data_IF_933686293015
#
_entry.id   IF_933686293015
#
_cell.length_a   1.000
_cell.length_b   1.000
_cell.length_c   1.000
_cell.angle_alpha   90.00
_cell.angle_beta   90.00
_cell.angle_gamma   90.00
#
_symmetry.space_group_name_H-M   'P 1'
#
loop_
_entity.id
_entity.type
_entity.pdbx_description
1 polymer ?
#
# COMPACT_ATOMS: atom_id res chain seq x y z
N UNK A 1 -5.50 1.52 22.37
CA UNK A 1 -5.83 3.35 21.69
C UNK A 1 -5.42 3.31 19.97
N UNK A 2 -5.57 2.68 18.89
CA UNK A 2 -5.85 2.05 18.00
C UNK A 2 -5.55 3.16 16.98
N UNK A 3 -5.32 3.54 15.60
CA UNK A 3 -5.59 4.58 14.99
C UNK A 3 -6.72 4.62 14.40
N UNK A 4 -7.58 5.65 14.37
CA UNK A 4 -8.60 6.46 13.25
C UNK A 4 -8.55 5.59 12.14
N UNK A 5 -10.12 5.00 11.52
CA UNK A 5 -9.92 4.48 10.24
C UNK A 5 -9.89 5.92 9.17
N UNK A 6 -10.03 6.76 9.34
CA UNK A 6 -9.70 7.34 8.29
C UNK A 6 -7.87 7.78 8.08
N UNK A 7 -7.11 7.66 9.32
CA UNK A 7 -5.79 8.17 9.56
C UNK A 7 -5.48 6.50 8.59
N UNK A 8 -5.97 5.34 9.03
CA UNK A 8 -5.21 4.13 8.68
C UNK A 8 -5.27 4.32 6.70
N UNK A 9 -6.51 4.85 6.30
CA UNK A 9 -6.39 5.23 5.19
C UNK A 9 -5.25 6.09 4.39
N UNK A 10 -5.12 7.01 4.96
CA UNK A 10 -3.87 8.41 4.71
C UNK A 10 -1.95 7.80 5.17
N UNK A 11 -2.04 6.89 6.24
CA UNK A 11 -1.07 6.51 6.83
C UNK A 11 -0.34 5.35 5.02
N UNK A 12 1.20 5.53 5.08
CA UNK A 12 1.21 5.17 4.11
C UNK A 12 2.19 3.54 4.06
N UNK A 13 2.50 3.07 5.45
CA UNK A 13 2.65 1.38 5.35
C UNK A 13 1.56 0.75 5.75
N UNK A 14 0.33 1.32 5.52
CA UNK A 14 -0.81 0.85 6.07
C UNK A 14 -1.75 0.41 4.50
N UNK A 15 -1.27 -0.99 3.99
CA UNK A 15 -1.60 -1.53 2.55
C UNK A 15 -3.34 -2.32 2.74
N UNK A 16 -4.40 -1.80 2.91
CA UNK A 16 -5.59 -2.42 2.89
C UNK A 16 -6.34 -2.58 1.80
N UNK A 17 -7.14 -3.32 1.41
CA UNK A 17 -8.09 -3.01 0.24
C UNK A 17 -8.11 -4.12 -0.60
N UNK A 18 -8.65 -3.90 -1.83
CA UNK A 18 -8.43 -4.64 -3.03
C UNK A 18 -6.74 -4.23 -3.91
N UNK A 19 -6.18 -5.16 -4.39
CA UNK A 19 -5.32 -5.57 -5.35
C UNK A 19 -5.49 -3.50 -5.89
N UNK A 20 -6.16 -3.37 -6.54
CA UNK A 20 -6.26 -1.81 -7.54
C UNK A 20 -6.25 -0.94 -6.16
N UNK A 21 -6.96 -0.85 -5.21
CA UNK A 21 -6.82 0.14 -4.37
C UNK A 21 -5.96 -0.06 -3.58
N UNK A 22 -4.95 -1.10 -3.30
CA UNK A 22 -3.12 -1.00 -2.72
C UNK A 22 -2.48 -0.19 -4.11
N UNK A 23 -3.11 -0.88 -5.66
CA UNK A 23 -1.56 -0.15 -6.36
C UNK A 23 -1.75 1.18 -6.68
N UNK A 24 -3.38 1.73 -6.45
CA UNK A 24 -3.46 3.28 -6.80
C UNK A 24 -2.79 3.98 -5.41
N UNK A 25 -2.66 3.49 -3.73
CA UNK A 25 -2.35 3.86 -2.69
C UNK A 25 -0.38 3.92 -2.83
N UNK A 26 -0.26 3.14 -3.81
CA UNK A 26 1.43 2.87 -4.15
C UNK A 26 2.19 3.87 -4.69
N UNK A 27 1.18 4.35 -5.98
CA UNK A 27 1.52 5.45 -6.61
C UNK A 27 1.20 6.30 -6.02
N UNK A 28 -0.26 6.94 -5.01
CA UNK A 28 0.02 7.80 -4.30
C UNK A 28 0.87 8.03 -3.34
N UNK A 29 1.46 7.35 -2.94
CA UNK A 29 2.69 7.05 -1.90
C UNK A 29 3.99 7.64 -2.48
N UNK A 30 4.05 7.33 -3.77
CA UNK A 30 5.76 7.42 -4.57
C UNK A 30 4.89 9.08 -4.92
N UNK A 31 3.71 9.70 -5.52
CA UNK A 31 4.11 10.85 -5.58
C UNK A 31 3.95 11.82 -4.59
N UNK A 32 3.34 11.76 -3.73
CA UNK A 32 3.19 12.32 -2.56
C UNK A 32 4.40 12.63 -1.18
N UNK A 33 4.83 11.74 -1.20
CA UNK A 33 6.85 11.08 -0.27
C UNK A 33 7.25 11.06 -1.13
N UNK A 34 7.49 10.14 -2.37
CA UNK A 34 8.91 9.65 -2.91
C UNK A 34 8.82 8.54 -2.61
N UNK A 35 8.25 7.47 -2.19
CA UNK A 35 8.45 6.62 -1.44
C UNK A 35 8.17 5.23 -2.99
N UNK A 36 10.00 4.73 -2.57
CA UNK A 36 9.66 3.72 -4.11
C UNK A 36 10.09 2.23 -3.73
N UNK A 37 10.21 2.20 -2.34
CA UNK A 37 10.45 0.37 -1.81
C UNK A 37 9.19 0.42 -0.26
N UNK A 38 8.81 -0.87 -0.41
CA UNK A 38 8.06 -0.82 0.85
C UNK A 38 8.45 -2.85 1.48
N UNK A 39 9.15 -2.80 2.43
CA UNK A 39 8.77 -4.40 3.36
C UNK A 39 7.65 -4.73 3.18
N UNK A 40 7.33 -6.30 2.66
CA UNK A 40 6.15 -7.12 3.09
C UNK A 40 6.57 -8.55 3.77
N UNK A 41 5.76 -8.82 4.77
CA UNK A 41 5.87 -9.93 5.63
C UNK A 41 5.84 -11.51 5.01
N UNK A 42 4.77 -11.20 3.98
CA UNK A 42 4.19 -12.74 3.53
C UNK A 42 4.20 -11.96 1.76
N UNK A 43 5.21 -12.51 0.82
CA UNK A 43 5.55 -12.24 -0.27
C UNK A 43 4.60 -12.67 -1.49
N UNK A 44 4.14 -13.73 -0.79
CA UNK A 44 3.19 -15.03 -1.97
C UNK A 44 1.67 -14.21 -1.80
N UNK A 45 1.51 -13.77 -0.39
CA UNK A 45 0.11 -13.13 -0.66
C UNK A 45 0.13 -11.69 -1.16
N UNK A 46 1.03 -11.22 -1.54
CA UNK A 46 1.69 -9.68 -1.86
C UNK A 46 2.00 -10.08 -3.72
N UNK A 47 2.57 -11.11 -4.52
CA UNK A 47 2.29 -11.57 -5.53
C UNK A 47 0.94 -10.54 -6.66
N UNK A 48 0.39 -10.70 -6.24
CA UNK A 48 -1.02 -10.22 -6.91
C UNK A 48 -1.05 -8.46 -7.53
N UNK A 49 -0.20 -7.56 -6.01
CA UNK A 49 -0.03 -6.55 -5.97
C UNK A 49 1.19 -5.95 -7.08
N UNK A 50 2.43 -6.79 -7.11
CA UNK A 50 3.32 -6.78 -7.81
C UNK A 50 3.02 -7.04 -9.14
N UNK A 51 2.40 -8.30 -9.31
CA UNK A 51 1.60 -8.34 -11.05
C UNK A 51 1.15 -7.08 -11.36
N UNK A 52 0.17 -6.98 -10.27
CA UNK A 52 -0.52 -5.64 -11.10
C UNK A 52 0.18 -4.08 -11.52
N UNK A 53 1.43 -4.03 -10.69
CA UNK A 53 1.97 -2.78 -10.69
C UNK A 53 2.97 -2.59 -11.78
N UNK A 54 2.98 -3.51 -13.05
CA UNK A 54 3.79 -3.50 -13.83
C UNK A 54 3.41 -3.64 -15.29
#
# INVERSE_FOLDING_TARGET
DGLDPDELLTTPYVLIGTVGEIVEKLHACRERWGITYFAVRELDAFEPVIAACR
#
